data_IF_021623272893
#
_entry.id   IF_021623272893
#
_cell.length_a   1.000
_cell.length_b   1.000
_cell.length_c   1.000
_cell.angle_alpha   90.00
_cell.angle_beta   90.00
_cell.angle_gamma   90.00
#
_symmetry.space_group_name_H-M   'P 1'
#
loop_
_entity.id
_entity.type
_entity.pdbx_description
1 polymer ?
#
# COMPACT_ATOMS: atom_id res chain seq x y z
N UNK A 1 -12.85 -18.99 -19.31
CA UNK A 1 -11.68 -18.70 -17.49
C UNK A 1 -11.70 -19.82 -16.78
N UNK A 2 -10.93 -20.14 -16.61
CA UNK A 2 -9.77 -21.32 -16.14
C UNK A 2 -10.75 -21.32 -14.85
N UNK A 3 -11.59 -22.43 -14.38
CA UNK A 3 -12.04 -22.74 -13.50
C UNK A 3 -11.33 -23.08 -12.54
N UNK A 4 -10.00 -23.76 -12.99
CA UNK A 4 -8.80 -24.04 -11.60
C UNK A 4 -7.83 -23.40 -11.82
N UNK A 5 -8.31 -22.11 -10.80
CA UNK A 5 -6.83 -21.08 -10.50
C UNK A 5 -5.74 -22.07 -9.60
N UNK A 6 -3.91 -21.90 -9.80
CA UNK A 6 -3.57 -22.06 -8.69
C UNK A 6 -2.77 -20.84 -7.91
N UNK A 7 -3.02 -20.61 -6.75
CA UNK A 7 -2.42 -20.01 -5.73
C UNK A 7 -1.26 -20.75 -5.22
N UNK A 8 -0.05 -21.09 -5.90
CA UNK A 8 0.59 -22.22 -5.30
C UNK A 8 2.23 -20.87 -5.61
N UNK A 9 2.05 -20.17 -6.48
CA UNK A 9 3.34 -19.44 -6.70
C UNK A 9 2.48 -17.68 -6.82
N UNK A 10 3.23 -17.03 -6.75
CA UNK A 10 2.78 -15.31 -7.80
C UNK A 10 3.14 -15.33 -9.26
N UNK A 11 1.73 -15.03 -9.38
CA UNK A 11 1.72 -14.93 -11.10
C UNK A 11 2.85 -13.67 -11.38
N UNK A 12 3.50 -14.33 -12.69
CA UNK A 12 3.87 -12.74 -13.03
C UNK A 12 3.34 -11.56 -13.74
N UNK A 13 1.86 -11.89 -13.94
CA UNK A 13 1.08 -11.34 -14.84
C UNK A 13 0.77 -10.03 -14.62
N UNK A 14 1.60 -8.74 -15.57
CA UNK A 14 1.08 -7.22 -14.98
C UNK A 14 -0.02 -6.80 -15.12
N UNK A 15 -0.16 -5.57 -14.08
CA UNK A 15 -1.76 -5.11 -13.88
C UNK A 15 -1.29 -4.14 -14.97
N UNK A 16 -2.70 -3.12 -15.51
CA UNK A 16 -2.81 -2.76 -16.40
C UNK A 16 -2.18 -1.08 -15.84
N UNK A 17 -2.81 -0.91 -14.60
CA UNK A 17 -2.04 -0.33 -13.54
C UNK A 17 -0.71 0.02 -13.65
N UNK A 18 0.01 -0.76 -13.95
CA UNK A 18 1.55 -1.05 -14.05
C UNK A 18 1.87 0.27 -15.00
N UNK A 19 1.11 0.58 -16.36
CA UNK A 19 1.12 1.44 -17.30
C UNK A 19 1.26 2.62 -16.27
N UNK A 20 2.37 3.16 -16.45
CA UNK A 20 2.48 5.08 -15.64
C UNK A 20 2.28 5.70 -16.93
N UNK A 21 1.64 5.58 -17.90
CA UNK A 21 1.34 6.44 -19.22
C UNK A 21 -0.19 6.55 -18.83
N UNK A 22 -1.19 5.56 -18.57
CA UNK A 22 -2.53 5.64 -17.90
C UNK A 22 -2.75 6.50 -17.17
N UNK A 23 -3.74 7.58 -17.88
CA UNK A 23 -4.22 8.73 -17.37
C UNK A 23 -5.66 9.47 -16.74
N UNK A 24 -5.87 10.61 -17.22
CA UNK A 24 -7.20 11.31 -17.65
C UNK A 24 -8.12 10.49 -16.40
N UNK A 25 -9.67 10.36 -16.62
CA UNK A 25 -10.88 10.17 -16.43
C UNK A 25 -10.76 8.62 -15.84
N UNK A 26 -10.25 7.90 -16.81
CA UNK A 26 -10.02 6.24 -16.58
C UNK A 26 -9.15 5.77 -15.24
N UNK A 27 -8.04 7.04 -15.27
CA UNK A 27 -7.57 6.24 -13.70
C UNK A 27 -8.62 7.18 -12.63
N UNK A 28 -8.70 8.13 -12.92
CA UNK A 28 -9.81 9.14 -11.67
C UNK A 28 -10.73 7.86 -11.06
N UNK A 29 -11.00 7.42 -12.19
CA UNK A 29 -12.39 6.72 -11.76
C UNK A 29 -12.26 5.10 -11.25
N UNK A 30 -11.31 5.00 -11.32
CA UNK A 30 -9.99 3.33 -11.12
C UNK A 30 -9.58 3.63 -9.79
N UNK A 31 -9.28 4.52 -9.77
CA UNK A 31 -9.03 5.38 -8.00
C UNK A 31 -9.80 5.36 -7.11
N UNK A 32 -11.16 5.88 -7.16
CA UNK A 32 -12.21 6.55 -6.43
C UNK A 32 -13.08 5.36 -6.19
N UNK A 33 -13.14 4.00 -7.19
CA UNK A 33 -13.84 2.91 -7.25
C UNK A 33 -12.94 1.85 -6.21
N UNK A 34 -11.40 1.63 -6.25
CA UNK A 34 -10.96 1.33 -5.37
C UNK A 34 -10.68 1.58 -4.09
N UNK A 35 -10.68 3.01 -3.79
CA UNK A 35 -10.96 3.42 -2.47
C UNK A 35 -12.11 2.86 -2.04
N UNK A 36 -13.58 3.10 -2.51
CA UNK A 36 -14.80 2.47 -2.09
C UNK A 36 -13.98 1.38 -1.65
N UNK A 37 -14.07 0.09 -2.59
CA UNK A 37 -13.92 -1.01 -2.40
C UNK A 37 -13.11 -1.31 -1.02
N UNK A 38 -12.02 -0.35 -1.39
CA UNK A 38 -10.70 -0.90 0.31
C UNK A 38 -11.41 -0.18 1.77
N UNK A 39 -12.17 0.66 1.33
CA UNK A 39 -13.01 1.33 2.87
C UNK A 39 -14.68 0.35 3.19
N UNK A 40 -14.99 -0.33 2.28
CA UNK A 40 -16.40 -1.25 2.55
C UNK A 40 -15.27 -2.41 3.00
N UNK A 41 -14.14 -2.69 2.31
CA UNK A 41 -13.81 -4.13 2.92
C UNK A 41 -12.55 -4.06 4.22
N UNK A 42 -12.65 -2.73 4.64
CA UNK A 42 -12.29 -2.36 6.09
C UNK A 42 -10.39 -2.36 5.56
N UNK A 43 -10.20 -1.90 4.68
CA UNK A 43 -8.63 -1.99 4.16
C UNK A 43 -7.75 -1.10 4.80
N UNK A 44 -8.14 0.55 4.60
CA UNK A 44 -7.32 1.36 4.87
C UNK A 44 -7.69 1.88 6.34
N UNK A 45 -8.68 1.07 7.16
CA UNK A 45 -8.34 0.70 8.59
C UNK A 45 -7.31 -0.01 9.00
N UNK A 46 -6.89 -1.24 8.55
CA UNK A 46 -5.26 -1.76 8.84
C UNK A 46 -4.36 -1.31 8.79
N UNK A 47 -4.01 -0.29 7.86
CA UNK A 47 -3.24 1.12 7.77
C UNK A 47 -3.23 1.54 8.83
N UNK A 48 -4.46 2.51 9.60
CA UNK A 48 -4.26 3.54 10.47
C UNK A 48 -4.42 2.50 11.72
N UNK A 49 -4.61 1.03 11.99
CA UNK A 49 -4.80 1.08 13.19
C UNK A 49 -3.21 0.05 13.59
N UNK A 50 -2.57 -0.03 12.23
CA UNK A 50 -1.13 -0.34 12.61
C UNK A 50 -0.29 0.74 13.02
N UNK A 51 -0.30 1.84 12.16
CA UNK A 51 0.00 3.01 12.65
C UNK A 51 -0.45 3.58 14.23
N UNK A 52 -1.60 2.80 14.34
CA UNK A 52 -1.73 3.42 15.89
C UNK A 52 -1.10 2.86 16.78
N UNK A 53 -0.92 1.05 16.93
CA UNK A 53 -0.01 0.24 17.43
C UNK A 53 1.47 1.07 17.59
N UNK A 54 1.64 1.16 16.33
CA UNK A 54 3.17 1.60 16.69
C UNK A 54 3.53 3.25 16.97
N UNK A 55 2.61 3.88 17.13
CA UNK A 55 2.53 4.99 17.81
C UNK A 55 2.44 5.34 19.15
N UNK A 56 1.55 4.28 20.21
CA UNK A 56 1.51 3.64 21.23
C UNK A 56 1.97 4.62 22.36
N UNK A 57 3.12 4.52 22.31
CA UNK A 57 4.20 4.82 23.08
C UNK A 57 4.81 6.22 22.77
N UNK A 58 4.33 6.66 21.47
CA UNK A 58 5.20 7.99 21.05
C UNK A 58 4.99 9.38 21.84
N UNK A 59 5.73 10.19 21.71
CA UNK A 59 5.51 11.51 22.23
C UNK A 59 5.09 12.14 21.28
N UNK A 60 3.87 13.28 21.90
CA UNK A 60 2.49 13.69 20.60
C UNK A 60 3.49 14.96 19.98
N UNK A 61 4.03 15.92 21.08
CA UNK A 61 4.70 16.92 20.20
C UNK A 61 6.22 16.46 19.36
N UNK A 62 6.51 15.34 19.61
CA UNK A 62 7.34 15.19 18.34
C UNK A 62 6.76 14.87 17.01
N UNK A 63 7.56 15.95 15.97
CA UNK A 63 6.78 15.55 14.55
C UNK A 63 7.21 14.44 13.75
N UNK A 64 6.38 14.00 13.53
CA UNK A 64 6.51 12.36 12.72
C UNK A 64 6.75 12.69 11.04
N UNK A 65 7.74 11.84 10.79
CA UNK A 65 7.77 12.20 8.71
C UNK A 65 7.14 10.47 8.41
N UNK A 66 6.24 10.88 8.04
CA UNK A 66 5.24 9.08 7.06
C UNK A 66 4.98 9.46 6.17
N UNK A 67 6.00 8.07 5.03
CA UNK A 67 5.92 7.83 3.37
C UNK A 67 4.84 7.06 3.22
N UNK A 68 3.90 7.78 2.28
CA UNK A 68 3.44 6.17 1.47
C UNK A 68 3.50 6.11 0.22
N UNK A 69 4.48 4.86 -0.07
CA UNK A 69 4.87 4.58 -1.49
C UNK A 69 3.52 4.16 -2.10
N UNK A 70 3.24 4.27 -3.74
CA UNK A 70 2.27 3.89 -4.22
C UNK A 70 0.99 4.51 -3.77
N UNK A 71 0.56 5.99 -3.51
CA UNK A 71 0.15 6.52 -2.64
C UNK A 71 -1.34 6.84 -3.62
N UNK A 72 -1.11 6.72 -4.49
CA UNK A 72 -2.54 6.70 -5.64
C UNK A 72 -2.81 7.85 -5.69
N UNK A 73 -4.23 8.40 -5.59
CA UNK A 73 -4.52 9.54 -5.23
C UNK A 73 -4.68 9.66 -3.69
N UNK A 74 -3.70 9.52 -2.41
CA UNK A 74 -3.80 9.80 -1.63
C UNK A 74 -4.57 9.56 -0.11
N UNK A 75 -5.63 8.44 -0.73
CA UNK A 75 -6.64 8.23 0.57
C UNK A 75 -6.50 7.40 1.84
N UNK A 76 -5.25 6.77 1.83
CA UNK A 76 -5.02 5.97 3.17
C UNK A 76 -4.11 7.34 3.65
N UNK A 77 -3.18 8.41 3.16
CA UNK A 77 -2.87 9.28 3.71
C UNK A 77 -3.55 10.47 4.46
N UNK A 78 -4.98 10.83 3.80
CA UNK A 78 -6.40 11.47 4.21
C UNK A 78 -6.69 10.86 5.89
N UNK A 79 -6.75 9.67 5.47
CA UNK A 79 -7.22 9.10 7.05
C UNK A 79 -6.37 8.71 7.80
N UNK A 80 -5.28 8.79 7.56
CA UNK A 80 -3.52 9.34 8.71
C UNK A 80 -3.69 10.27 9.03
N UNK A 81 -3.97 11.77 8.25
CA UNK A 81 -3.89 12.84 8.42
C UNK A 81 -5.56 12.70 9.86
N UNK A 82 -6.45 12.55 9.37
CA UNK A 82 -7.16 12.41 10.14
C UNK A 82 -7.21 11.93 11.46
N UNK A 83 -6.80 11.04 11.28
CA UNK A 83 -6.06 10.60 12.33
C UNK A 83 -5.45 11.30 13.51
N UNK A 84 -4.17 11.62 12.78
CA UNK A 84 -2.89 12.62 13.66
C UNK A 84 -3.90 13.55 14.04
N UNK A 85 -4.78 14.49 13.76
CA UNK A 85 -5.42 15.59 13.54
C UNK A 85 -6.80 15.08 15.03
N UNK A 86 -7.29 14.02 15.11
CA UNK A 86 -8.06 13.17 16.31
C UNK A 86 -7.61 13.38 17.57
N UNK A 87 -5.87 13.06 17.54
CA UNK A 87 -4.99 12.06 18.75
C UNK A 87 -4.00 13.39 18.97
N UNK A 88 -4.29 14.48 18.33
CA UNK A 88 -3.39 15.82 18.16
C UNK A 88 -1.89 15.18 18.66
N UNK A 89 -1.65 14.51 16.86
CA UNK A 89 -0.51 13.97 16.82
C UNK A 89 0.24 14.89 15.71
N UNK A 90 1.76 15.36 15.76
CA UNK A 90 2.26 16.35 14.79
C UNK A 90 2.79 15.64 13.39
N UNK A 91 1.86 15.20 12.46
CA UNK A 91 2.65 14.64 11.08
C UNK A 91 2.48 15.34 10.23
N UNK A 92 4.16 15.28 9.36
CA UNK A 92 4.52 15.59 8.35
C UNK A 92 3.88 14.34 7.39
N UNK A 93 3.29 14.71 5.98
CA UNK A 93 3.42 13.18 5.51
C UNK A 93 3.29 13.41 3.87
N UNK A 94 3.51 12.37 3.25
CA UNK A 94 4.68 12.42 2.25
C UNK A 94 3.77 11.03 0.81
N UNK A 95 2.91 11.55 0.39
CA UNK A 95 2.95 10.55 -0.82
C UNK A 95 3.59 10.41 -1.58
N UNK A 96 3.85 9.28 -2.20
CA UNK A 96 4.80 9.21 -3.33
C UNK A 96 4.28 7.85 -4.23
N UNK A 97 3.83 8.19 -5.54
CA UNK A 97 3.69 7.67 -6.65
C UNK A 97 4.49 7.88 -7.76
N UNK A 98 4.67 6.82 -8.66
CA UNK A 98 5.23 6.81 -10.21
C UNK A 98 4.65 7.54 -11.05
N UNK A 99 3.04 7.39 -10.98
CA UNK A 99 2.08 7.76 -11.74
C UNK A 99 1.63 9.66 -11.85
N UNK A 100 2.06 10.74 -12.55
CA UNK A 100 1.86 11.98 -12.12
C UNK A 100 0.40 12.27 -12.58
N UNK A 101 -0.59 11.57 -13.18
CA UNK A 101 -1.82 11.97 -12.88
C UNK A 101 -2.53 11.58 -11.62
N UNK A 102 -1.87 10.62 -11.10
CA UNK A 102 -2.33 10.15 -9.54
C UNK A 102 -2.12 11.08 -8.48
N UNK A 103 -0.41 12.02 -8.73
CA UNK A 103 -0.08 12.74 -8.01
C UNK A 103 -0.85 14.16 -7.92
N UNK A 104 -1.32 14.24 -9.60
CA UNK A 104 -2.21 15.65 -9.58
C UNK A 104 -3.78 15.44 -9.11
N UNK A 105 -4.36 14.37 -9.27
CA UNK A 105 -5.63 13.59 -8.33
C UNK A 105 -5.61 13.70 -6.60
N UNK A 106 -4.41 13.60 -6.45
CA UNK A 106 -3.73 13.01 -4.77
C UNK A 106 -4.07 14.93 -4.22
N UNK A 107 -3.63 15.95 -5.00
CA UNK A 107 -3.51 16.86 -4.40
C UNK A 107 -4.49 17.81 -4.37
N UNK A 108 -5.60 17.81 -6.25
CA UNK A 108 -7.04 18.16 -5.72
C UNK A 108 -7.70 17.66 -4.61
N UNK A 109 -7.57 16.27 -4.18
CA UNK A 109 -8.49 16.13 -3.23
C UNK A 109 -8.05 16.04 -1.81
N UNK A 110 -6.89 16.82 -1.69
CA UNK A 110 -6.33 17.10 -0.60
C UNK A 110 -6.01 18.78 -0.07
N UNK A 111 -6.54 19.55 -0.86
CA UNK A 111 -6.61 21.21 -0.43
C UNK A 111 -6.85 21.38 0.89
N UNK A 112 -7.48 20.66 1.81
CA UNK A 112 -7.44 21.06 3.19
C UNK A 112 -6.82 20.37 3.91
N UNK A 113 -5.79 19.64 3.86
CA UNK A 113 -4.63 18.91 4.38
C UNK A 113 -3.44 19.24 4.16
N UNK A 114 -2.97 20.62 4.81
CA UNK A 114 -1.80 21.35 4.79
C UNK A 114 -0.54 20.63 4.84
N UNK A 115 -0.45 19.51 6.20
CA UNK A 115 0.17 18.40 6.25
C UNK A 115 1.13 17.24 5.51
N UNK A 116 -0.38 17.37 3.96
CA UNK A 116 -0.27 17.01 2.67
C UNK A 116 1.00 17.34 1.92
N UNK A 117 1.87 16.27 1.56
CA UNK A 117 3.07 16.77 0.23
C UNK A 117 2.83 15.21 -0.89
N UNK A 118 2.91 15.47 -2.00
CA UNK A 118 2.09 14.53 -2.59
C UNK A 118 3.67 14.67 -4.25
N UNK A 119 4.40 13.52 -4.51
CA UNK A 119 5.48 13.81 -5.27
C UNK A 119 5.45 12.65 -6.04
N UNK A 120 5.28 12.87 -7.44
CA UNK A 120 6.18 11.74 -8.96
C UNK A 120 7.35 11.65 -8.63
N UNK A 121 7.76 10.11 -7.89
CA UNK A 121 8.88 9.75 -8.19
C UNK A 121 9.01 8.75 -7.86
N UNK A 122 10.03 7.86 -8.22
CA UNK A 122 10.97 6.21 -8.35
C UNK A 122 11.35 5.80 -6.61
N UNK A 123 10.27 5.51 -6.54
CA UNK A 123 11.46 4.80 -4.91
C UNK A 123 12.53 3.90 -5.02
N UNK A 124 13.13 3.69 -6.25
CA UNK A 124 14.70 2.88 -6.33
C UNK A 124 15.25 4.51 -6.60
N UNK A 125 14.86 5.29 -6.79
CA UNK A 125 16.09 6.68 -7.15
C UNK A 125 16.30 7.14 -5.62
N UNK A 126 18.18 7.29 -5.86
CA UNK A 126 18.94 7.69 -4.87
C UNK A 126 18.21 8.66 -4.38
N UNK A 127 17.29 10.06 -4.74
CA UNK A 127 16.17 10.72 -3.55
C UNK A 127 15.82 9.87 -2.93
N UNK A 128 15.27 8.82 -3.27
CA UNK A 128 14.46 8.53 -2.50
C UNK A 128 14.84 7.66 -0.92
N UNK A 129 16.41 6.96 -1.48
CA UNK A 129 16.75 5.96 -0.71
C UNK A 129 17.82 6.86 0.07
N UNK A 130 17.93 7.92 -0.06
CA UNK A 130 18.65 8.89 0.61
C UNK A 130 17.98 9.48 2.41
N UNK A 131 16.49 9.45 1.42
CA UNK A 131 15.71 10.17 2.60
C UNK A 131 15.48 9.49 3.82
N UNK A 132 15.97 10.55 5.18
CA UNK A 132 15.49 10.17 6.20
C UNK A 132 14.01 10.30 6.65
N UNK A 133 13.42 8.74 7.18
CA UNK A 133 11.70 9.47 7.26
C UNK A 133 11.60 8.32 8.80
N UNK A 134 10.52 8.63 9.38
CA UNK A 134 10.02 7.79 10.79
C UNK A 134 9.54 6.53 10.53
N UNK A 135 8.49 6.44 9.66
CA UNK A 135 7.83 5.23 9.48
C UNK A 135 7.74 5.21 7.56
N UNK A 136 7.43 4.20 7.13
CA UNK A 136 6.98 4.12 5.81
C UNK A 136 5.56 3.42 5.98
N UNK A 137 4.38 3.64 4.73
CA UNK A 137 3.08 3.00 4.48
C UNK A 137 3.75 1.96 3.36
N UNK A 138 3.36 0.88 3.34
CA UNK A 138 2.95 0.56 1.53
C UNK A 138 1.76 -0.07 1.85
N UNK A 139 0.45 0.13 1.03
CA UNK A 139 -0.84 -0.19 1.27
C UNK A 139 -1.16 -1.16 -0.16
N UNK A 140 -1.21 -1.96 -0.39
CA UNK A 140 -1.86 -2.46 -1.97
C UNK A 140 -0.49 -2.26 -2.78
N UNK A 141 0.59 -2.66 -2.46
CA UNK A 141 2.02 -1.70 -3.38
C UNK A 141 2.76 -2.99 -3.45
N UNK A 142 3.21 -4.06 -2.67
CA UNK A 142 4.63 -4.49 -2.71
C UNK A 142 4.18 -5.93 -3.38
N UNK A 143 2.90 -6.25 -3.58
CA UNK A 143 2.42 -7.49 -4.31
C UNK A 143 3.03 -6.75 -6.37
N UNK A 144 2.89 -5.65 -6.65
CA UNK A 144 3.82 -5.45 -7.94
C UNK A 144 4.68 -5.54 -8.00
N UNK A 145 5.99 -5.99 -7.36
CA UNK A 145 7.04 -6.21 -7.46
C UNK A 145 7.55 -7.75 -6.92
N UNK A 146 8.37 -8.18 -7.85
CA UNK A 146 9.36 -9.12 -8.00
C UNK A 146 10.18 -9.65 -7.06
N UNK A 147 10.26 -10.87 -6.23
CA UNK A 147 10.79 -11.15 -4.78
C UNK A 147 12.53 -10.45 -4.65
N UNK A 148 13.09 -10.69 -5.56
CA UNK A 148 14.80 -9.62 -5.86
C UNK A 148 14.76 -8.22 -5.48
N UNK A 149 13.43 -7.74 -5.79
CA UNK A 149 13.02 -6.33 -6.01
C UNK A 149 12.82 -5.90 -4.73
N UNK A 150 11.75 -6.59 -3.90
CA UNK A 150 10.87 -6.42 -3.00
C UNK A 150 12.32 -6.78 -1.50
N UNK A 151 13.29 -8.01 -1.80
CA UNK A 151 14.32 -7.74 -1.13
C UNK A 151 15.37 -6.90 -1.12
N UNK A 152 16.11 -6.33 -2.10
CA UNK A 152 16.64 -5.06 -2.18
C UNK A 152 15.42 -3.66 -1.76
N UNK A 153 14.00 -3.45 -2.30
CA UNK A 153 13.94 -2.74 -2.10
C UNK A 153 13.54 -2.39 -0.09
N UNK A 154 13.08 -3.57 0.51
CA UNK A 154 13.00 -3.59 2.00
C UNK A 154 13.92 -3.55 2.76
N UNK A 155 15.48 -3.70 2.04
CA UNK A 155 16.62 -3.36 3.02
C UNK A 155 17.18 -2.28 2.74
N UNK A 156 16.55 -1.32 1.92
CA UNK A 156 17.04 -0.28 1.73
C UNK A 156 16.53 0.96 2.35
N UNK A 157 14.74 0.47 2.31
CA UNK A 157 13.87 1.76 3.12
C UNK A 157 14.25 0.93 4.55
N UNK A 158 15.00 -0.30 5.00
CA UNK A 158 14.93 -0.44 6.26
C UNK A 158 16.06 1.11 6.99
N UNK A 159 17.01 1.15 6.28
CA UNK A 159 18.09 1.59 6.39
C UNK A 159 17.93 3.41 6.83
N UNK A 160 16.71 3.88 6.05
CA UNK A 160 16.25 5.05 6.05
C UNK A 160 14.84 5.22 6.99
N UNK A 161 14.57 4.14 7.35
CA UNK A 161 13.37 4.51 8.63
C UNK A 161 14.05 3.90 9.61
N UNK A 162 13.37 5.09 10.18
CA UNK A 162 13.66 5.31 12.17
C UNK A 162 12.82 4.33 12.70
N UNK A 163 11.41 4.13 12.55
CA UNK A 163 10.54 3.48 13.30
C UNK A 163 10.19 1.95 13.33
N UNK A 164 8.82 2.00 11.97
CA UNK A 164 8.81 1.31 11.48
C UNK A 164 8.41 0.89 9.80
N UNK A 165 8.15 -0.19 8.98
CA UNK A 165 7.48 -0.10 7.52
C UNK A 165 6.42 -0.95 8.14
N UNK A 166 5.38 -0.30 7.55
CA UNK A 166 4.05 -0.80 7.80
C UNK A 166 3.99 -1.57 6.74
N UNK A 167 3.18 -2.51 6.44
CA UNK A 167 2.81 -3.32 5.08
C UNK A 167 1.53 -3.62 4.93
N UNK A 168 0.49 -3.65 4.08
CA UNK A 168 -1.03 -4.01 4.48
C UNK A 168 -1.30 -4.63 2.74
N UNK A 169 -1.30 -5.95 2.52
CA UNK A 169 -1.15 -6.40 1.33
C UNK A 169 -2.08 -7.98 1.21
N UNK A 170 -2.26 -7.77 0.09
CA UNK A 170 -3.12 -8.96 -0.56
C UNK A 170 -3.06 -10.55 -0.05
N UNK A 171 -3.42 -11.25 0.42
CA UNK A 171 -3.33 -12.85 0.74
C UNK A 171 -3.89 -13.46 -0.65
N UNK A 172 -2.78 -14.16 -1.01
CA UNK A 172 -2.96 -14.92 -2.06
C UNK A 172 -3.89 -16.34 -1.99
N UNK A 173 -5.50 -16.19 -2.00
CA UNK A 173 -6.04 -17.07 -1.54
C UNK A 173 -6.97 -17.36 -2.26
N UNK A 174 -6.92 -18.54 -2.79
CA UNK A 174 -7.88 -19.34 -3.76
C UNK A 174 -9.50 -18.31 -3.81
N UNK A 175 -10.50 -18.51 -2.27
CA UNK A 175 -11.44 -17.81 -1.97
C UNK A 175 -11.16 -16.30 -2.22
N UNK A 176 -10.35 -15.67 -2.40
CA UNK A 176 -10.21 -14.22 -2.23
C UNK A 176 -10.56 -14.11 -3.56
N UNK A 177 -10.29 -14.90 -4.48
CA UNK A 177 -10.04 -14.38 -6.23
C UNK A 177 -11.76 -14.97 -6.31
N UNK A 178 -12.00 -15.84 -6.16
CA UNK A 178 -13.39 -16.10 -6.58
C UNK A 178 -14.42 -15.37 -5.76
N UNK A 179 -14.08 -14.86 -4.54
CA UNK A 179 -15.06 -13.69 -3.95
C UNK A 179 -15.09 -12.38 -4.73
N UNK A 180 -13.73 -12.00 -5.51
CA UNK A 180 -13.60 -10.92 -6.27
C UNK A 180 -14.48 -10.94 -7.50
N UNK A 181 -14.11 -12.29 -7.88
CA UNK A 181 -14.82 -12.55 -9.47
C UNK A 181 -15.85 -12.44 -9.08
N UNK A 182 -16.47 -12.71 -8.04
CA UNK A 182 -18.36 -12.47 -7.62
C UNK A 182 -18.87 -10.86 -7.85
N UNK A 183 -17.65 -10.22 -6.81
CA UNK A 183 -18.17 -9.19 -6.73
C UNK A 183 -17.63 -7.87 -7.71
N UNK A 184 -16.66 -8.71 -9.07
CA UNK A 184 -16.95 -7.95 -10.30
C UNK A 184 -17.87 -7.52 -11.10
N UNK A 185 -18.87 -8.75 -10.80
CA UNK A 185 -20.16 -8.83 -11.66
C UNK A 185 -20.93 -7.59 -11.20
N UNK A 186 -20.55 -6.82 -10.14
CA UNK A 186 -21.37 -5.31 -9.93
C UNK A 186 -20.08 -4.49 -10.42
N UNK A 187 -18.84 -4.42 -10.81
CA UNK A 187 -17.68 -3.73 -11.23
C UNK A 187 -18.08 -3.36 -12.67
N UNK A 188 -18.26 -2.21 -13.23
CA UNK A 188 -18.45 -2.07 -14.58
C UNK A 188 -16.99 -1.22 -14.98
N UNK A 189 -15.64 -1.20 -14.18
CA UNK A 189 -15.01 -0.84 -15.24
C UNK A 189 -13.96 -2.03 -15.22
N UNK A 190 -13.55 -2.43 -16.35
CA UNK A 190 -12.82 -3.58 -17.05
C UNK A 190 -11.46 -3.72 -16.42
N UNK A 191 -10.53 -2.45 -16.21
CA UNK A 191 -9.23 -2.17 -15.73
C UNK A 191 -8.97 -2.74 -13.88
N UNK A 192 -10.10 -2.57 -13.58
CA UNK A 192 -10.49 -2.94 -11.72
C UNK A 192 -10.66 -4.44 -11.45
N UNK A 193 -11.44 -5.10 -12.62
CA UNK A 193 -11.88 -6.13 -12.98
C UNK A 193 -10.25 -7.32 -13.41
N UNK A 194 -10.28 -6.85 -13.79
CA UNK A 194 -8.31 -7.44 -14.48
C UNK A 194 -7.63 -7.67 -13.80
N UNK A 195 -7.53 -6.40 -13.25
CA UNK A 195 -6.25 -6.05 -12.19
C UNK A 195 -6.89 -6.68 -10.86
N UNK A 196 -7.68 -6.44 -10.52
CA UNK A 196 -8.04 -6.59 -9.06
C UNK A 196 -8.29 -8.56 -8.94
N UNK A 197 -7.92 -9.38 -10.19
CA UNK A 197 -8.14 -10.52 -10.26
C UNK A 197 -6.39 -10.96 -9.99
N UNK A 198 -5.52 -10.19 -11.04
CA UNK A 198 -4.18 -10.17 -10.89
C UNK A 198 -3.51 -10.10 -9.62
N UNK A 199 -3.88 -8.75 -9.26
CA UNK A 199 -3.26 -8.50 -7.35
C UNK A 199 -3.57 -9.37 -6.21
N UNK A 200 -5.16 -10.17 -6.29
CA UNK A 200 -4.91 -11.36 -5.52
C UNK A 200 -3.58 -12.50 -5.69
N UNK A 201 -3.39 -12.56 -7.32
CA UNK A 201 -2.66 -13.75 -7.70
C UNK A 201 -1.16 -13.47 -7.49
N UNK A 202 -1.15 -12.10 -7.65
CA UNK A 202 0.21 -11.51 -7.02
C UNK A 202 0.40 -11.36 -5.50
N UNK A 203 -0.44 -11.24 -4.83
CA UNK A 203 -0.33 -11.06 -3.62
C UNK A 203 0.05 -12.48 -2.40
N UNK A 204 0.37 -12.29 -1.41
CA UNK A 204 1.64 -12.70 -0.52
C UNK A 204 0.83 -14.19 -0.06
N UNK A 205 1.34 -15.21 0.87
CA UNK A 205 1.52 -16.14 1.72
C UNK A 205 2.15 -15.54 2.71
N UNK A 206 1.68 -16.21 3.55
CA UNK A 206 2.45 -16.02 5.24
C UNK A 206 4.19 -16.69 5.22
N UNK A 207 4.02 -17.60 4.44
CA UNK A 207 5.37 -18.32 4.14
C UNK A 207 6.34 -17.02 3.27
N UNK A 208 5.90 -16.36 2.37
CA UNK A 208 6.76 -15.47 1.33
C UNK A 208 7.07 -14.12 2.45
N UNK A 209 6.07 -13.84 3.00
CA UNK A 209 6.29 -12.87 4.01
C UNK A 209 7.66 -13.10 4.97
N UNK A 210 7.43 -14.15 5.77
CA UNK A 210 8.53 -14.54 6.52
C UNK A 210 10.03 -14.95 6.20
N UNK A 211 9.67 -15.65 4.80
CA UNK A 211 11.11 -15.53 3.90
C UNK A 211 12.02 -14.33 3.49
N UNK A 212 11.17 -13.41 3.00
CA UNK A 212 11.75 -12.17 2.41
C UNK A 212 12.19 -11.36 4.25
N UNK A 213 10.89 -11.38 5.34
CA UNK A 213 11.57 -11.13 6.65
C UNK A 213 13.26 -11.75 7.23
N UNK A 214 13.64 -13.05 7.17
CA UNK A 214 14.83 -13.68 6.92
C UNK A 214 15.46 -12.89 6.23
N UNK A 215 15.56 -12.81 5.07
CA UNK A 215 16.60 -12.18 3.87
C UNK A 215 17.07 -10.95 4.18
N UNK A 216 16.05 -10.12 5.00
CA UNK A 216 16.87 -8.85 5.05
C UNK A 216 16.64 -8.54 7.00
N UNK A 217 17.01 -10.24 7.39
CA UNK A 217 17.34 -10.16 8.80
C UNK A 217 16.25 -9.09 9.75
N UNK A 218 14.97 -9.45 10.06
CA UNK A 218 13.68 -8.41 10.25
C UNK A 218 12.59 -9.67 11.18
N UNK A 219 12.75 -9.26 12.53
CA UNK A 219 11.69 -9.79 13.22
C UNK A 219 10.21 -9.67 12.88
N UNK A 220 9.40 -10.13 12.29
CA UNK A 220 7.99 -9.64 11.50
C UNK A 220 6.86 -9.59 12.25
N UNK A 221 6.06 -8.94 12.40
CA UNK A 221 4.98 -8.83 13.21
C UNK A 221 4.00 -9.16 12.04
N UNK A 222 3.30 -10.47 11.46
CA UNK A 222 2.57 -10.66 10.68
C UNK A 222 1.43 -11.11 10.87
N UNK A 223 0.35 -10.82 10.86
CA UNK A 223 -1.26 -10.96 11.10
C UNK A 223 -1.79 -10.98 9.84
N UNK A 224 -3.06 -11.72 9.84
CA UNK A 224 -3.81 -12.17 8.86
C UNK A 224 -4.72 -10.61 9.15
N UNK A 225 -5.97 -10.18 8.06
CA UNK A 225 -6.50 -9.27 8.51
C UNK A 225 -7.57 -10.02 7.32
N UNK A 226 -8.73 -9.66 7.45
CA UNK A 226 -10.20 -9.25 6.79
C UNK A 226 -9.78 -8.06 6.08
N UNK A 227 -10.06 -8.37 4.28
CA UNK A 227 -10.72 -9.33 3.65
C UNK A 227 -9.79 -9.95 2.70
N UNK A 228 -9.11 -11.05 3.28
CA UNK A 228 -7.71 -11.29 2.83
C UNK A 228 -6.78 -10.77 2.72
N UNK A 229 -6.07 -9.73 3.96
CA UNK A 229 -5.08 -9.37 3.82
C UNK A 229 -3.76 -10.00 4.21
N UNK A 230 -2.49 -9.63 4.55
CA UNK A 230 -1.80 -9.62 5.94
C UNK A 230 -1.41 -8.24 6.01
N UNK A 231 -1.10 -7.77 7.03
CA UNK A 231 -0.40 -6.48 8.19
C UNK A 231 0.97 -6.96 8.35
N UNK A 232 1.67 -6.45 8.16
CA UNK A 232 3.16 -6.77 8.24
C UNK A 232 3.92 -6.03 8.63
N UNK A 233 3.95 -5.71 10.08
CA UNK A 233 5.23 -4.81 10.71
C UNK A 233 6.09 -5.27 10.68
N UNK A 234 7.39 -4.14 10.63
CA UNK A 234 8.33 -4.04 10.87
C UNK A 234 9.16 -3.00 11.96
N UNK A 235 9.35 -3.81 12.98
CA UNK A 235 9.54 -1.99 13.56
C UNK A 235 11.37 -2.32 13.78
N UNK A 236 12.00 -1.13 13.93
CA UNK A 236 13.38 -0.93 14.36
C UNK A 236 13.16 -1.03 16.20
#
# INVERSE_FOLDING_TARGET
MDFFISTKNRTDKEELMDDFSIGGDLLRDTLDKLENINRWLGGNLVTVNSLKSVLKNHPKEAEITIVDIGCGHGDILRDVAKFGRKHDYKFKLIGIDANPTAIIYANELSTEYPELTFKTEDIFSDEFKNRKVDIVLATLFLHHFKEEQLVSFLSDTLKQTQKAIIVNDLHRHKLAYYLFMLLSVFIKNKMIINDGLISVLRGFKRKDLEIMSQKVNVKPQISWKWAFRFQWIIQK
#
